data_IF_527732470252
#
_entry.id   IF_527732470252
#
_cell.length_a   1.000
_cell.length_b   1.000
_cell.length_c   1.000
_cell.angle_alpha   90.00
_cell.angle_beta   90.00
_cell.angle_gamma   90.00
#
_symmetry.space_group_name_H-M   'P 1'
#
loop_
_entity.id
_entity.type
_entity.pdbx_description
1 polymer ?
#
# COMPACT_ATOMS: atom_id res chain seq x y z
N UNK A 1 6.54 14.30 8.22
CA UNK A 1 5.63 13.54 7.17
C UNK A 1 4.41 13.55 7.18
N UNK A 2 3.89 12.99 6.52
CA UNK A 2 2.25 12.81 6.48
C UNK A 2 1.86 11.72 7.08
N UNK A 3 2.28 11.21 7.70
CA UNK A 3 1.34 10.00 8.41
C UNK A 3 1.09 10.13 10.23
N UNK A 4 -0.16 10.11 9.82
CA UNK A 4 -0.51 10.20 11.65
C UNK A 4 -0.75 9.27 12.61
N UNK A 5 -0.80 8.78 13.54
CA UNK A 5 -1.33 7.72 14.05
C UNK A 5 -2.02 7.88 15.72
N UNK A 6 -3.38 7.18 15.47
CA UNK A 6 -3.91 7.00 16.65
C UNK A 6 -3.97 5.67 17.28
N UNK A 7 -3.20 5.41 18.56
CA UNK A 7 -3.38 4.01 19.09
C UNK A 7 -4.26 3.61 20.71
N UNK A 8 -4.97 2.88 20.44
CA UNK A 8 -5.38 2.30 22.32
C UNK A 8 -3.87 1.67 22.79
N UNK A 9 -2.98 1.52 22.24
CA UNK A 9 -2.00 0.38 22.93
C UNK A 9 -1.34 1.20 22.89
N UNK A 10 -0.44 1.29 23.94
CA UNK A 10 1.15 2.18 24.03
C UNK A 10 2.05 1.66 23.81
N UNK A 11 2.26 0.67 24.00
CA UNK A 11 3.57 -0.27 23.91
C UNK A 11 3.14 -1.01 22.32
N UNK A 12 2.55 -1.05 21.46
CA UNK A 12 2.14 -1.19 20.32
C UNK A 12 2.51 0.01 19.35
N UNK A 13 2.20 1.28 20.36
CA UNK A 13 2.05 2.57 19.64
C UNK A 13 3.37 2.89 19.61
N UNK A 14 4.40 2.96 20.79
CA UNK A 14 5.71 3.24 20.58
C UNK A 14 6.63 2.56 19.98
N UNK A 15 6.43 1.09 19.73
CA UNK A 15 6.96 0.14 18.60
C UNK A 15 6.52 0.17 16.94
N UNK A 16 5.19 0.90 17.06
CA UNK A 16 5.45 1.49 15.45
C UNK A 16 6.14 2.90 15.21
N UNK A 17 6.31 3.41 16.18
CA UNK A 17 6.96 4.28 15.73
C UNK A 17 8.42 4.37 15.82
N UNK A 18 9.24 3.65 16.46
CA UNK A 18 10.53 2.14 16.61
C UNK A 18 10.73 2.08 14.98
N UNK A 19 10.00 1.14 14.73
CA UNK A 19 10.14 0.36 13.17
C UNK A 19 9.76 1.56 12.03
N UNK A 20 9.10 2.46 12.37
CA UNK A 20 9.24 3.53 11.25
C UNK A 20 10.64 4.08 11.29
N UNK A 21 11.11 4.48 11.98
CA UNK A 21 12.46 4.71 11.96
C UNK A 21 13.51 3.66 11.42
N UNK A 22 13.06 2.02 11.51
CA UNK A 22 14.43 1.47 11.18
C UNK A 22 14.19 1.40 9.48
N UNK A 23 13.27 2.17 8.89
CA UNK A 23 13.27 1.90 6.84
C UNK A 23 14.40 2.52 6.75
N UNK A 24 14.56 2.31 5.43
CA UNK A 24 15.79 2.62 4.59
C UNK A 24 15.55 4.29 4.84
N UNK A 25 14.87 4.84 3.97
CA UNK A 25 14.95 5.98 4.39
C UNK A 25 13.33 5.95 5.43
N UNK A 26 13.51 6.65 7.08
CA UNK A 26 12.66 7.02 8.29
C UNK A 26 11.80 8.03 7.63
N UNK A 27 9.95 6.83 7.98
CA UNK A 27 9.01 7.01 7.84
C UNK A 27 9.00 8.58 8.91
N UNK A 28 8.33 9.79 8.14
CA UNK A 28 7.76 10.89 8.84
C UNK A 28 6.24 10.70 9.11
N UNK A 29 6.28 11.05 10.41
CA UNK A 29 5.31 11.02 10.98
C UNK A 29 4.74 12.57 10.61
N UNK A 30 3.51 13.02 11.02
CA UNK A 30 3.27 14.15 11.53
C UNK A 30 2.61 14.53 12.92
N UNK A 31 1.91 13.39 13.21
CA UNK A 31 1.47 13.18 14.56
C UNK A 31 1.48 12.06 15.12
N UNK A 32 1.38 11.76 16.18
CA UNK A 32 1.12 10.16 17.29
C UNK A 32 0.47 10.21 18.68
N UNK A 33 -0.64 9.90 18.97
CA UNK A 33 -1.52 9.84 19.50
C UNK A 33 -1.92 8.42 20.68
N UNK A 34 -1.14 8.31 21.67
CA UNK A 34 -2.04 7.18 22.28
C UNK A 34 -2.78 7.42 23.17
N UNK A 35 -4.29 6.85 23.01
CA UNK A 35 -4.94 7.48 23.92
C UNK A 35 -5.52 6.60 25.46
N UNK A 36 -4.66 5.56 25.09
CA UNK A 36 -5.27 4.63 26.51
C UNK A 36 -6.45 4.70 26.58
N UNK A 37 -6.73 4.32 28.12
CA UNK A 37 -8.38 4.11 28.55
C UNK A 37 -9.51 5.32 27.43
N UNK A 38 -9.27 6.57 27.19
CA UNK A 38 -9.49 6.82 26.32
C UNK A 38 -10.97 7.67 27.25
N UNK A 39 -10.78 8.29 28.38
CA UNK A 39 -12.08 8.67 29.64
C UNK A 39 -11.98 10.15 29.20
N UNK A 40 -11.29 10.75 28.69
CA UNK A 40 -12.13 12.56 28.64
C UNK A 40 -11.64 12.39 27.00
N UNK A 41 -10.54 12.80 26.35
CA UNK A 41 -10.49 12.46 24.74
C UNK A 41 -10.41 11.36 24.51
N UNK A 42 -11.08 10.97 23.67
CA UNK A 42 -10.94 9.76 23.36
C UNK A 42 -11.08 9.38 21.53
N UNK A 43 -10.56 8.16 20.78
CA UNK A 43 -9.84 8.02 19.72
C UNK A 43 -10.88 8.75 18.32
N UNK A 44 -11.74 8.71 18.39
CA UNK A 44 -13.15 8.99 17.58
C UNK A 44 -12.88 10.68 17.58
N UNK A 45 -12.57 11.75 18.99
CA UNK A 45 -12.24 13.25 18.87
C UNK A 45 -10.96 13.29 17.88
N UNK A 46 -10.13 12.33 18.23
CA UNK A 46 -8.61 12.13 17.69
C UNK A 46 -8.43 12.11 15.91
N UNK A 47 -9.57 11.30 15.86
CA UNK A 47 -9.49 10.79 14.19
C UNK A 47 -10.52 12.13 13.57
N UNK A 48 -11.20 12.66 14.10
CA UNK A 48 -11.90 13.99 13.95
C UNK A 48 -11.00 15.28 14.03
N UNK A 49 -9.96 15.44 14.10
CA UNK A 49 -9.21 16.28 14.37
C UNK A 49 -7.97 16.15 13.15
N UNK A 50 -7.95 14.77 13.06
CA UNK A 50 -7.20 13.91 12.04
C UNK A 50 -7.41 14.57 10.71
N UNK A 51 -8.86 14.72 10.52
CA UNK A 51 -9.60 14.46 9.14
C UNK A 51 -9.71 15.70 8.74
N UNK A 52 -9.53 16.78 9.93
CA UNK A 52 -9.33 18.19 9.10
C UNK A 52 -7.97 18.75 9.15
N UNK A 53 -6.89 18.47 9.52
CA UNK A 53 -5.37 18.72 9.87
C UNK A 53 -4.35 18.74 8.28
N UNK A 54 -4.64 19.80 7.58
CA UNK A 54 -3.74 19.87 6.56
C UNK A 54 -2.51 18.83 6.68
N UNK A 55 -1.57 19.19 7.53
CA UNK A 55 -0.28 18.24 7.16
C UNK A 55 -0.54 16.28 7.67
N UNK A 56 -1.85 16.08 7.94
CA UNK A 56 -2.02 14.50 7.95
C UNK A 56 -2.46 14.15 6.61
N UNK A 57 -1.70 13.45 6.02
CA UNK A 57 -1.66 12.90 4.47
C UNK A 57 -2.30 11.25 4.84
N UNK A 58 -2.65 10.68 5.44
CA UNK A 58 -2.42 9.11 5.76
C UNK A 58 -3.03 9.08 7.20
N UNK A 59 -4.38 8.39 7.89
CA UNK A 59 -4.22 7.99 9.10
C UNK A 59 -3.88 6.67 9.33
N UNK A 60 -3.29 6.13 10.38
CA UNK A 60 -2.84 4.78 11.08
C UNK A 60 -3.50 4.77 11.97
N UNK A 61 -4.64 3.58 12.42
CA UNK A 61 -5.19 3.28 13.83
C UNK A 61 -5.05 2.01 14.01
N UNK A 62 -4.42 2.10 15.56
CA UNK A 62 -4.91 0.45 16.24
C UNK A 62 -5.79 0.61 16.91
N UNK A 63 -6.79 -0.33 16.87
CA UNK A 63 -8.05 -0.75 17.44
C UNK A 63 -8.27 -2.08 18.12
N UNK A 64 -8.78 -1.56 19.23
CA UNK A 64 -9.00 -2.71 20.12
C UNK A 64 -10.64 -2.78 20.01
N UNK A 65 -11.22 -1.64 20.20
CA UNK A 65 -12.68 -1.94 19.70
C UNK A 65 -13.44 -0.19 20.63
N UNK A 66 -14.40 -0.04 19.79
CA UNK A 66 -15.22 1.31 20.17
C UNK A 66 -16.71 0.85 21.16
N UNK A 67 -17.15 1.90 21.66
CA UNK A 67 -18.18 1.70 22.56
C UNK A 67 -19.19 2.35 21.61
N UNK A 68 -19.70 3.54 21.17
CA UNK A 68 -20.40 4.07 19.73
C UNK A 68 -19.52 3.73 18.91
N UNK A 69 -20.47 2.52 18.29
CA UNK A 69 -20.28 2.17 16.80
C UNK A 69 -20.69 2.86 15.96
N UNK A 70 -22.09 3.55 16.02
CA UNK A 70 -22.04 4.26 15.26
C UNK A 70 -21.77 5.87 14.98
N UNK A 71 -20.87 6.56 16.05
CA UNK A 71 -20.22 7.57 15.93
C UNK A 71 -18.72 7.69 15.04
N UNK A 72 -18.21 5.67 15.63
CA UNK A 72 -17.72 5.47 14.99
C UNK A 72 -17.24 5.71 13.20
N UNK A 73 -18.46 4.74 12.80
CA UNK A 73 -18.96 4.78 11.16
C UNK A 73 -18.45 6.10 10.82
N UNK A 74 -19.56 7.19 11.68
CA UNK A 74 -19.98 8.63 11.01
C UNK A 74 -18.24 9.30 11.08
N UNK A 75 -17.66 9.25 12.14
CA UNK A 75 -16.60 9.88 11.92
C UNK A 75 -15.17 8.99 11.43
N UNK A 76 -14.83 7.81 10.75
CA UNK A 76 -14.46 7.27 10.07
C UNK A 76 -14.47 7.17 9.08
N UNK A 77 -15.42 7.74 8.30
CA UNK A 77 -16.15 7.83 7.32
C UNK A 77 -15.52 9.12 6.80
N UNK A 78 -15.99 9.98 7.60
CA UNK A 78 -15.36 11.55 7.63
C UNK A 78 -13.99 11.45 7.21
N UNK A 79 -12.92 10.65 7.70
CA UNK A 79 -11.76 10.33 7.53
C UNK A 79 -11.88 10.14 6.16
N UNK A 80 -12.09 8.69 5.66
CA UNK A 80 -11.33 7.74 4.70
C UNK A 80 -11.80 8.76 3.25
N UNK A 81 -13.24 9.41 3.92
CA UNK A 81 -13.47 10.13 2.53
C UNK A 81 -12.30 11.09 1.84
N UNK A 82 -12.10 11.81 3.08
CA UNK A 82 -10.19 13.08 2.56
C UNK A 82 -9.06 11.92 2.64
N UNK A 83 -9.05 11.12 3.82
CA UNK A 83 -7.64 11.18 3.65
C UNK A 83 -7.41 9.24 3.79
N UNK A 84 -6.86 8.22 3.29
CA UNK A 84 -6.79 6.79 3.54
C UNK A 84 -6.49 6.37 5.25
N UNK A 85 -7.73 5.78 5.60
CA UNK A 85 -7.52 5.45 7.04
C UNK A 85 -7.12 3.44 7.20
N UNK A 86 -5.78 3.77 7.52
CA UNK A 86 -5.38 2.03 8.02
C UNK A 86 -5.71 1.43 9.70
N UNK A 87 -6.64 0.46 9.09
CA UNK A 87 -6.59 0.04 10.96
C UNK A 87 -6.35 -1.51 10.83
N UNK A 88 -5.27 -1.18 11.84
CA UNK A 88 -5.04 -2.47 12.68
C UNK A 88 -5.99 -2.79 13.40
N UNK A 89 -7.08 -3.55 13.67
CA UNK A 89 -8.03 -4.12 13.89
C UNK A 89 -7.62 -5.64 14.80
N UNK A 90 -7.66 -5.65 16.29
CA UNK A 90 -6.62 -6.46 17.55
C UNK A 90 -8.24 -7.40 17.67
N UNK A 91 -8.19 -8.19 18.63
CA UNK A 91 -9.45 -9.26 19.03
C UNK A 91 -10.21 -10.02 18.17
N UNK A 92 -9.56 -10.75 17.46
CA UNK A 92 -10.50 -11.32 16.13
C UNK A 92 -11.28 -12.39 15.85
N UNK A 93 -10.94 -13.03 16.86
CA UNK A 93 -11.60 -14.31 17.06
C UNK A 93 -12.27 -14.34 18.64
N UNK A 94 -13.10 -15.01 18.96
CA UNK A 94 -13.69 -14.67 20.67
C UNK A 94 -12.54 -15.12 21.49
N UNK A 95 -11.24 -16.02 21.20
CA UNK A 95 -10.20 -16.39 22.29
C UNK A 95 -9.15 -14.66 22.07
N UNK A 96 -8.79 -14.10 21.22
CA UNK A 96 -8.40 -12.68 21.17
C UNK A 96 -9.58 -11.87 21.61
N UNK A 97 -10.60 -12.00 21.21
CA UNK A 97 -11.43 -10.73 22.00
C UNK A 97 -11.50 -11.10 23.69
N UNK A 98 -11.43 -12.14 24.72
CA UNK A 98 -11.36 -12.19 25.73
C UNK A 98 -9.73 -11.77 26.20
N UNK A 99 -8.83 -12.25 25.56
CA UNK A 99 -7.73 -11.47 25.99
C UNK A 99 -7.95 -10.24 25.74
N UNK A 100 -8.78 -9.20 25.26
CA UNK A 100 -8.39 -7.71 24.52
C UNK A 100 -9.37 -7.25 25.79
N UNK A 101 -10.19 -8.34 26.18
CA UNK A 101 -11.29 -7.87 27.45
C UNK A 101 -11.09 -7.64 28.85
N UNK A 102 -9.89 -8.69 29.09
CA UNK A 102 -8.99 -8.38 30.25
C UNK A 102 -8.45 -7.69 30.57
N UNK A 103 -8.30 -7.05 29.65
CA UNK A 103 -6.73 -5.47 29.96
C UNK A 103 -7.68 -4.55 29.37
N UNK A 104 -9.24 -4.13 28.81
CA UNK A 104 -10.02 -2.96 28.71
C UNK A 104 -10.98 -3.04 29.00
N UNK A 105 -11.62 -3.99 29.99
CA UNK A 105 -13.05 -4.43 30.29
C UNK A 105 -14.07 -3.84 29.23
N UNK A 106 -14.11 -3.80 28.14
CA UNK A 106 -14.68 -3.89 26.80
C UNK A 106 -14.87 -4.86 25.81
N UNK A 107 -16.27 -5.49 25.83
CA UNK A 107 -16.35 -6.62 24.66
C UNK A 107 -16.06 -6.45 23.84
N UNK A 108 -15.12 -6.79 22.77
CA UNK A 108 -14.72 -7.06 21.23
C UNK A 108 -16.11 -7.35 20.16
N UNK A 109 -16.62 -6.55 19.74
CA UNK A 109 -17.82 -6.61 18.68
C UNK A 109 -16.85 -7.53 17.60
N UNK A 110 -18.06 -8.36 17.15
CA UNK A 110 -17.96 -9.30 15.79
C UNK A 110 -17.18 -8.95 14.87
N UNK A 111 -15.72 -9.40 15.01
CA UNK A 111 -14.99 -8.98 13.79
C UNK A 111 -15.25 -9.47 12.31
N UNK A 112 -16.71 -9.94 12.03
CA UNK A 112 -17.36 -9.93 10.50
C UNK A 112 -18.29 -8.70 10.38
N UNK A 113 -18.53 -8.12 11.75
CA UNK A 113 -19.36 -7.16 11.62
C UNK A 113 -18.51 -5.97 11.19
N UNK A 114 -16.97 -5.63 11.72
CA UNK A 114 -15.81 -4.87 11.42
C UNK A 114 -15.39 -4.99 9.84
N UNK A 115 -15.49 -6.21 9.32
CA UNK A 115 -15.26 -6.26 8.08
C UNK A 115 -16.39 -5.48 6.85
N UNK A 116 -17.64 -5.67 7.54
CA UNK A 116 -18.69 -5.03 6.68
C UNK A 116 -18.67 -3.53 6.99
N UNK A 117 -18.53 -2.70 7.95
CA UNK A 117 -18.62 -1.59 8.90
C UNK A 117 -17.16 -0.93 7.86
N UNK A 118 -16.14 -1.54 8.00
CA UNK A 118 -14.95 -0.78 7.12
C UNK A 118 -15.40 -0.93 5.90
N UNK A 119 -15.56 -1.80 4.79
CA UNK A 119 -16.02 -1.61 3.66
C UNK A 119 -17.44 -0.47 3.09
N UNK A 120 -17.80 -0.15 4.04
CA UNK A 120 -18.81 0.90 3.76
C UNK A 120 -18.60 2.19 3.83
N UNK A 121 -17.92 2.23 4.99
CA UNK A 121 -16.71 3.36 5.99
C UNK A 121 -15.45 4.01 4.54
N UNK A 122 -15.34 3.00 3.84
CA UNK A 122 -13.71 3.17 3.08
C UNK A 122 -12.65 2.62 4.01
N UNK A 123 -12.89 2.50 5.40
CA UNK A 123 -11.57 2.24 6.17
C UNK A 123 -10.71 0.50 4.83
N UNK A 124 -9.38 1.20 5.25
CA UNK A 124 -8.45 -0.15 5.09
C UNK A 124 -8.12 -0.97 5.93
N UNK A 125 -8.94 -2.15 6.35
CA UNK A 125 -8.53 -3.02 7.25
C UNK A 125 -6.87 -3.57 6.91
N UNK A 126 -5.90 -3.60 7.69
CA UNK A 126 -4.60 -3.89 7.58
C UNK A 126 -4.33 -5.20 8.02
N UNK A 127 -3.33 -6.32 8.14
CA UNK A 127 -3.30 -7.63 8.93
C UNK A 127 -2.07 -7.41 9.99
N UNK A 128 -1.46 -6.48 10.36
CA UNK A 128 -0.18 -6.63 10.91
C UNK A 128 0.48 -4.76 10.86
N UNK A 129 1.27 -4.59 11.99
CA UNK A 129 1.70 -3.64 12.06
C UNK A 129 2.81 -3.04 11.15
N UNK A 130 3.68 -3.91 10.05
CA UNK A 130 4.18 -4.36 8.89
C UNK A 130 3.42 -3.38 7.94
N UNK A 131 1.93 -4.26 7.80
CA UNK A 131 1.31 -4.08 6.76
C UNK A 131 0.43 -2.20 6.84
N UNK A 132 0.68 -1.77 8.13
CA UNK A 132 0.39 -0.60 7.99
C UNK A 132 1.31 0.26 7.52
N UNK A 133 2.65 0.07 7.86
CA UNK A 133 4.17 1.03 7.84
C UNK A 133 4.06 0.62 6.32
N UNK A 134 3.73 -0.58 5.45
CA UNK A 134 3.71 -0.41 4.48
C UNK A 134 2.78 0.15 3.71
N UNK A 135 1.62 0.46 3.71
CA UNK A 135 0.48 0.36 3.49
C UNK A 135 0.41 1.90 3.54
N UNK A 136 1.07 2.96 4.67
CA UNK A 136 1.09 4.35 4.60
C UNK A 136 2.34 5.06 4.15
N UNK A 137 3.52 3.98 4.14
CA UNK A 137 4.42 4.51 2.92
C UNK A 137 4.40 4.64 1.51
N UNK A 138 3.45 3.50 1.32
CA UNK A 138 3.15 3.50 -0.77
C UNK A 138 2.19 4.76 -0.71
N UNK A 139 1.00 5.37 -0.18
CA UNK A 139 0.04 6.26 -0.07
C UNK A 139 1.22 7.96 0.41
N UNK A 140 2.33 7.71 0.95
CA UNK A 140 3.01 9.03 1.27
C UNK A 140 3.62 9.44 0.42
N UNK A 141 4.19 8.07 -0.53
CA UNK A 141 5.06 8.31 -1.79
C UNK A 141 4.50 8.21 -3.21
N UNK A 142 3.56 7.71 -3.57
CA UNK A 142 2.68 7.24 -4.63
C UNK A 142 1.43 8.27 -4.57
N UNK A 143 0.94 8.33 -6.08
CA UNK A 143 -0.59 8.71 -6.09
C UNK A 143 -1.05 7.49 -6.39
N UNK A 144 -2.47 7.71 -6.24
CA UNK A 144 -3.52 6.59 -6.16
C UNK A 144 -3.46 6.28 -7.50
N UNK A 145 -3.58 5.00 -7.64
CA UNK A 145 -3.72 4.46 -8.83
C UNK A 145 -5.06 4.63 -9.61
N UNK A 146 -5.09 4.88 -11.26
CA UNK A 146 -6.45 5.23 -12.01
C UNK A 146 -7.71 3.62 -11.94
N UNK A 147 -6.84 2.74 -11.72
CA UNK A 147 -7.75 1.59 -11.68
C UNK A 147 -7.00 0.52 -10.52
N UNK A 148 -7.22 -0.84 -11.34
CA UNK A 148 -7.41 -1.86 -10.50
C UNK A 148 -6.35 -3.24 -11.00
N UNK A 149 -5.63 -2.17 -12.17
CA UNK A 149 -5.52 -3.40 -12.87
C UNK A 149 -3.62 -3.27 -13.04
N UNK A 150 -2.82 -4.41 -12.31
CA UNK A 150 -1.52 -4.76 -11.57
C UNK A 150 -0.95 -5.10 -12.22
N UNK A 151 0.17 -4.17 -12.95
CA UNK A 151 1.58 -5.56 -13.34
C UNK A 151 3.15 -6.13 -12.49
N UNK A 152 2.98 -7.28 -12.77
CA UNK A 152 3.72 -7.45 -11.81
C UNK A 152 5.16 -7.79 -13.17
N UNK A 153 6.35 -7.36 -12.41
CA UNK A 153 7.43 -7.20 -13.71
C UNK A 153 8.28 -7.52 -12.31
N UNK A 154 9.27 -8.50 -13.04
CA UNK A 154 10.29 -9.23 -12.25
C UNK A 154 11.22 -9.89 -12.85
N UNK A 155 12.13 -10.02 -12.59
CA UNK A 155 13.80 -11.41 -13.38
C UNK A 155 13.77 -12.62 -12.49
N UNK A 156 13.13 -12.62 -11.31
CA UNK A 156 12.96 -14.11 -10.91
C UNK A 156 10.94 -14.32 -10.40
N UNK A 157 11.23 -15.29 -11.17
CA UNK A 157 9.70 -16.04 -11.09
C UNK A 157 9.07 -16.07 -10.11
N UNK A 158 10.12 -17.02 -8.75
CA UNK A 158 9.43 -17.39 -7.43
C UNK A 158 8.52 -16.08 -7.02
N UNK A 159 9.33 -14.96 -6.49
CA UNK A 159 9.04 -13.78 -6.01
C UNK A 159 7.81 -13.42 -6.97
N UNK A 160 8.00 -13.35 -8.16
CA UNK A 160 7.20 -12.90 -8.82
C UNK A 160 5.32 -13.64 -8.33
N UNK A 161 5.69 -14.73 -8.20
CA UNK A 161 4.06 -15.68 -8.54
C UNK A 161 3.62 -15.19 -6.81
N UNK A 162 4.38 -14.81 -6.03
CA UNK A 162 4.02 -14.57 -4.36
C UNK A 162 2.93 -13.60 -4.64
N UNK A 163 3.53 -12.34 -5.32
CA UNK A 163 3.07 -11.02 -5.57
C UNK A 163 1.61 -10.94 -6.48
N UNK A 164 1.98 -12.06 -7.70
CA UNK A 164 0.53 -12.21 -8.46
C UNK A 164 -0.29 -13.10 -7.10
N UNK A 165 0.10 -14.05 -6.76
CA UNK A 165 -1.06 -14.88 -6.06
C UNK A 165 -1.89 -13.82 -4.75
N UNK A 166 -0.97 -13.26 -3.83
CA UNK A 166 -1.78 -12.14 -3.49
C UNK A 166 -2.56 -10.95 -4.22
N UNK A 167 -2.22 -10.94 -5.29
CA UNK A 167 -3.15 -10.06 -6.64
C UNK A 167 -4.34 -10.55 -6.96
N UNK A 168 -4.66 -12.03 -7.17
CA UNK A 168 -5.41 -12.09 -7.61
C UNK A 168 -6.10 -13.10 -6.94
N UNK A 169 -5.75 -13.34 -5.53
CA UNK A 169 -6.93 -13.88 -4.72
C UNK A 169 -7.20 -12.39 -3.89
N UNK A 170 -7.04 -11.37 -3.99
CA UNK A 170 -7.63 -10.35 -3.60
C UNK A 170 -8.98 -10.12 -4.07
N UNK A 171 -9.80 -8.56 -3.41
CA UNK A 171 -11.25 -8.63 -4.14
C UNK A 171 -11.02 -7.36 -4.76
N UNK A 172 -9.69 -6.41 -4.53
CA UNK A 172 -9.43 -5.21 -4.84
C UNK A 172 -8.46 -4.86 -6.22
N UNK A 173 -7.55 -5.64 -6.74
CA UNK A 173 -7.16 -5.38 -7.68
C UNK A 173 -7.37 -6.96 -8.38
N UNK A 174 -6.60 -6.97 -10.03
CA UNK A 174 -6.35 -8.08 -10.57
C UNK A 174 -4.91 -7.63 -11.32
N UNK A 175 -4.58 -8.63 -11.91
CA UNK A 175 -3.25 -8.58 -13.02
C UNK A 175 -3.41 -8.22 -13.87
N UNK A 176 -2.73 -7.00 -14.80
CA UNK A 176 -2.92 -5.58 -15.53
C UNK A 176 -3.39 -7.09 -17.33
N UNK A 177 -3.81 -6.26 -18.04
CA UNK A 177 -4.02 -6.72 -19.83
C UNK A 177 -3.21 -6.38 -20.90
N UNK A 178 -2.46 -6.74 -20.93
CA UNK A 178 -1.31 -6.16 -22.01
C UNK A 178 -1.75 -5.57 -22.94
N UNK A 179 -1.60 -4.82 -24.15
CA UNK A 179 -1.84 -4.14 -25.25
C UNK A 179 -1.15 -5.61 -26.46
N UNK A 180 -0.77 -5.99 -27.45
CA UNK A 180 -0.67 -6.82 -28.08
C UNK A 180 0.64 -6.12 -28.54
N UNK A 181 0.87 -4.65 -28.85
CA UNK A 181 1.76 -3.51 -29.10
C UNK A 181 3.19 -3.90 -27.93
N UNK A 182 2.51 -3.75 -26.39
CA UNK A 182 3.29 -3.46 -25.37
C UNK A 182 4.16 -5.31 -25.35
N UNK A 183 3.85 -6.17 -25.56
CA UNK A 183 4.03 -7.69 -25.60
C UNK A 183 5.19 -7.74 -26.87
N UNK A 184 4.53 -7.52 -27.81
CA UNK A 184 5.66 -7.24 -28.81
C UNK A 184 6.96 -6.19 -28.29
N UNK A 185 6.84 -5.09 -28.09
CA UNK A 185 8.09 -4.34 -27.46
C UNK A 185 8.86 -4.83 -26.56
N UNK A 186 8.28 -5.46 -25.42
CA UNK A 186 8.93 -6.06 -24.21
C UNK A 186 9.64 -7.22 -24.94
N UNK A 187 9.30 -8.04 -25.47
CA UNK A 187 10.23 -9.46 -26.58
C UNK A 187 10.87 -8.62 -27.19
N UNK A 188 11.02 -7.58 -28.05
CA UNK A 188 12.03 -7.12 -28.45
C UNK A 188 13.33 -6.53 -27.97
N UNK A 189 13.04 -6.08 -26.33
CA UNK A 189 14.51 -5.56 -24.95
C UNK A 189 14.42 -6.93 -24.52
N UNK A 190 13.70 -7.85 -23.97
CA UNK A 190 14.14 -8.78 -23.21
C UNK A 190 14.93 -9.89 -23.70
N UNK A 191 15.51 -10.78 -22.92
CA UNK A 191 16.17 -11.99 -23.59
C UNK A 191 15.09 -12.94 -24.06
N UNK A 192 15.39 -13.62 -25.00
CA UNK A 192 14.53 -14.76 -25.81
C UNK A 192 13.92 -16.03 -24.37
N UNK A 193 14.47 -16.14 -23.32
CA UNK A 193 14.25 -16.82 -22.61
C UNK A 193 12.91 -16.30 -21.14
N UNK A 194 12.91 -14.66 -21.80
CA UNK A 194 11.54 -13.75 -20.46
C UNK A 194 10.48 -14.63 -20.77
N UNK A 195 9.38 -14.43 -19.85
CA UNK A 195 8.11 -14.40 -20.34
C UNK A 195 7.22 -13.34 -19.68
N UNK A 196 6.85 -13.35 -21.19
CA UNK A 196 6.17 -11.95 -21.34
C UNK A 196 4.59 -12.32 -21.49
N UNK A 197 3.35 -11.61 -20.75
CA UNK A 197 1.82 -11.63 -20.56
C UNK A 197 1.50 -13.53 -20.53
N UNK A 198 2.70 -13.79 -20.00
CA UNK A 198 1.87 -15.22 -19.31
C UNK A 198 2.03 -15.70 -17.57
N UNK A 199 1.02 -15.66 -16.82
CA UNK A 199 0.01 -14.58 -17.73
C UNK A 199 -0.05 -13.33 -18.00
N UNK A 200 -1.19 -13.08 -18.65
CA UNK A 200 -1.29 -11.22 -19.01
C UNK A 200 -1.35 -10.57 -17.41
N UNK A 201 -0.71 -8.89 -18.00
CA UNK A 201 0.05 -8.45 -16.60
C UNK A 201 1.39 -8.95 -16.31
N UNK A 202 2.00 -10.19 -16.27
CA UNK A 202 2.94 -10.54 -15.81
C UNK A 202 4.09 -10.38 -16.41
N UNK A 203 4.98 -10.48 -16.24
CA UNK A 203 6.24 -10.16 -17.08
C UNK A 203 7.49 -10.53 -16.23
N UNK A 204 8.23 -12.02 -16.54
CA UNK A 204 9.63 -12.64 -16.16
C UNK A 204 10.23 -11.86 -16.81
N UNK A 205 11.42 -10.94 -16.56
CA UNK A 205 12.42 -11.08 -17.74
C UNK A 205 13.61 -11.74 -17.73
N UNK A 206 13.78 -12.61 -17.38
CA UNK A 206 14.60 -13.91 -16.67
C UNK A 206 16.03 -13.13 -15.83
N UNK A 207 16.61 -13.78 -14.98
CA UNK A 207 18.00 -13.35 -14.35
C UNK A 207 18.90 -12.66 -15.26
N UNK A 208 18.77 -13.18 -16.36
CA UNK A 208 19.79 -12.88 -18.11
C UNK A 208 19.51 -11.32 -18.10
N UNK A 209 18.32 -10.77 -17.66
CA UNK A 209 18.24 -9.24 -17.52
C UNK A 209 19.28 -8.19 -17.13
N UNK A 210 19.47 -7.54 -17.86
CA UNK A 210 20.49 -6.18 -17.03
C UNK A 210 20.03 -5.44 -16.96
N UNK A 211 20.75 -3.89 -15.82
CA UNK A 211 20.00 -2.57 -15.75
C UNK A 211 18.99 -2.22 -16.95
N UNK A 212 19.90 -2.14 -18.21
CA UNK A 212 18.91 -1.57 -18.95
C UNK A 212 17.52 -1.85 -19.81
N UNK A 213 17.37 -2.95 -19.33
CA UNK A 213 15.96 -4.46 -19.60
C UNK A 213 15.17 -3.58 -18.84
N UNK A 214 15.46 -3.91 -17.41
CA UNK A 214 14.50 -3.26 -16.21
C UNK A 214 14.17 -2.34 -16.25
N UNK A 215 14.89 -0.77 -17.00
CA UNK A 215 14.53 0.18 -16.81
C UNK A 215 13.70 0.44 -18.39
N UNK A 216 13.89 -0.46 -19.44
CA UNK A 216 13.26 -0.16 -20.48
C UNK A 216 11.88 -0.82 -20.37
N UNK A 217 11.93 -1.42 -19.86
CA UNK A 217 10.87 -2.75 -19.32
C UNK A 217 9.67 -1.84 -18.76
N UNK A 218 9.86 -1.14 -17.35
CA UNK A 218 9.28 -0.29 -16.75
C UNK A 218 8.71 0.46 -17.61
N UNK A 219 9.84 1.63 -18.59
CA UNK A 219 8.91 2.37 -19.53
C UNK A 219 8.02 1.88 -20.36
N UNK A 220 8.29 0.57 -20.55
CA UNK A 220 7.39 0.21 -21.54
C UNK A 220 5.61 -0.36 -20.81
N UNK A 221 5.89 -0.80 -19.82
CA UNK A 221 4.51 -1.15 -19.58
C UNK A 221 3.95 0.35 -18.44
N UNK A 222 4.50 1.37 -18.17
CA UNK A 222 3.74 2.65 -17.87
C UNK A 222 3.09 3.21 -19.01
N UNK A 223 3.47 3.18 -20.34
CA UNK A 223 2.40 3.07 -21.09
C UNK A 223 1.63 2.67 -21.64
N UNK A 224 1.18 1.46 -21.34
CA UNK A 224 -0.03 0.77 -21.61
C UNK A 224 -0.54 1.15 -20.79
N UNK A 225 -2.10 1.53 -21.38
CA UNK A 225 -3.08 1.39 -20.88
C UNK A 225 -3.86 0.62 -19.92
N UNK A 226 -3.24 -0.65 -20.61
CA UNK A 226 -4.01 -1.71 -19.77
C UNK A 226 -3.55 -1.92 -18.54
N UNK A 227 -2.59 -0.85 -17.76
CA UNK A 227 -1.68 -1.08 -16.72
C UNK A 227 -2.25 0.13 -15.81
N UNK A 228 -2.58 -0.17 -14.75
CA UNK A 228 -3.10 1.25 -13.57
C UNK A 228 -1.68 1.26 -12.76
N UNK A 229 -1.13 0.05 -12.54
CA UNK A 229 -0.11 0.43 -11.14
C UNK A 229 0.86 -0.98 -11.59
N UNK A 230 2.13 -0.82 -11.38
CA UNK A 230 3.50 -2.00 -11.71
C UNK A 230 4.50 -1.86 -10.00
N UNK A 231 4.40 -3.00 -10.00
CA UNK A 231 5.06 -3.73 -8.68
C UNK A 231 6.14 -4.82 -9.66
N UNK A 232 7.55 -3.67 -9.16
CA UNK A 232 8.83 -4.84 -9.83
C UNK A 232 9.61 -4.74 -8.40
N UNK A 233 9.96 -6.51 -8.78
CA UNK A 233 10.42 -7.34 -8.05
C UNK A 233 11.61 -7.54 -8.48
N UNK A 234 13.02 -7.47 -7.55
CA UNK A 234 14.20 -8.12 -8.11
C UNK A 234 14.72 -8.69 -6.60
N UNK A 235 15.56 -9.72 -7.41
CA UNK A 235 16.66 -10.64 -6.60
C UNK A 235 17.62 -10.19 -7.14
N UNK A 236 18.33 -9.40 -7.20
CA UNK A 236 19.75 -8.95 -7.77
C UNK A 236 20.75 -9.95 -7.65
N UNK A 237 20.95 -10.88 -8.93
CA UNK A 237 22.29 -11.48 -8.85
C UNK A 237 23.51 -10.60 -8.63
N UNK A 238 24.48 -11.20 -8.35
CA UNK A 238 25.47 -10.53 -7.91
C UNK A 238 26.71 -9.76 -8.95
N UNK A 239 26.13 -9.81 -10.23
CA UNK A 239 26.83 -9.18 -11.83
C UNK A 239 25.88 -8.43 -11.84
N UNK A 240 24.14 -8.03 -11.11
CA UNK A 240 23.63 -7.01 -11.40
C UNK A 240 23.84 -5.89 -10.34
N UNK A 241 24.16 -4.72 -10.77
CA UNK A 241 24.07 -3.44 -9.97
C UNK A 241 22.55 -2.76 -9.11
N UNK A 242 22.36 -3.11 -7.78
CA UNK A 242 21.23 -3.22 -7.29
C UNK A 242 20.87 -1.47 -7.49
N UNK A 243 22.03 -0.33 -7.29
CA UNK A 243 22.51 0.52 -7.69
C UNK A 243 21.69 1.01 -8.73
N UNK A 244 22.24 0.77 -9.95
CA UNK A 244 22.03 1.07 -11.57
C UNK A 244 20.52 0.69 -11.66
N UNK A 245 20.06 -0.51 -11.37
CA UNK A 245 18.32 -0.75 -11.63
C UNK A 245 17.86 0.36 -10.77
N UNK A 246 18.11 1.12 -9.78
CA UNK A 246 17.37 1.64 -8.91
C UNK A 246 17.13 3.41 -9.59
N UNK A 247 18.41 3.85 -10.22
CA UNK A 247 18.53 4.88 -11.05
C UNK A 247 17.66 4.83 -12.27
N UNK A 248 17.87 3.47 -12.90
CA UNK A 248 17.62 3.58 -14.06
C UNK A 248 15.64 3.33 -14.01
N UNK A 249 15.30 2.91 -12.74
CA UNK A 249 13.62 2.91 -12.75
C UNK A 249 13.07 4.26 -12.03
N UNK A 250 14.20 4.53 -11.56
CA UNK A 250 13.87 6.33 -10.94
C UNK A 250 13.58 7.09 -12.81
N UNK A 251 14.46 7.38 -13.33
CA UNK A 251 14.05 7.26 -14.85
C UNK A 251 13.24 7.28 -15.58
N UNK A 252 12.66 5.60 -15.52
CA UNK A 252 11.41 5.20 -16.44
C UNK A 252 10.25 5.97 -15.39
N UNK A 253 10.64 6.45 -14.40
CA UNK A 253 8.75 6.57 -13.81
C UNK A 253 8.68 8.11 -14.01
N UNK A 254 9.95 8.89 -14.62
CA UNK A 254 9.72 10.21 -14.75
C UNK A 254 8.29 10.53 -15.38
N UNK A 255 7.76 11.09 -15.23
CA UNK A 255 6.59 11.80 -16.21
C UNK A 255 5.23 10.68 -16.27
N UNK A 256 5.35 9.66 -15.66
CA UNK A 256 4.63 8.25 -15.53
C UNK A 256 3.63 9.26 -14.66
N UNK A 257 2.12 9.12 -14.09
CA UNK A 257 0.80 9.16 -13.17
C UNK A 257 1.20 7.77 -12.24
N UNK A 258 0.82 6.94 -13.06
CA UNK A 258 0.93 5.82 -12.24
C UNK A 258 1.93 5.10 -11.37
N UNK A 259 1.41 4.41 -10.09
CA UNK A 259 2.27 4.26 -8.79
C UNK A 259 2.98 2.88 -9.24
N UNK A 260 4.27 3.01 -8.74
CA UNK A 260 5.07 2.05 -8.97
C UNK A 260 5.92 1.84 -7.68
N UNK A 261 6.32 0.49 -7.35
CA UNK A 261 6.31 0.14 -5.96
C UNK A 261 7.46 -0.96 -6.26
N UNK A 262 8.87 -0.89 -5.65
CA UNK A 262 9.69 -1.90 -5.70
C UNK A 262 10.24 -2.90 -4.70
N UNK A 263 9.77 -4.44 -4.91
CA UNK A 263 10.49 -4.74 -3.69
C UNK A 263 11.64 -5.64 -4.11
N UNK A 264 12.92 -5.35 -3.33
CA UNK A 264 14.22 -5.98 -3.52
C UNK A 264 14.55 -6.31 -2.32
N UNK A 265 14.92 -8.38 -2.87
CA UNK A 265 15.07 -9.16 -1.78
C UNK A 265 16.72 -9.76 -1.63
N UNK A 266 17.18 -8.93 -1.19
CA UNK A 266 18.81 -9.03 -0.97
C UNK A 266 19.34 -8.70 -0.07
N UNK A 267 18.69 -8.13 1.27
CA UNK A 267 19.17 -7.63 2.82
C UNK A 267 20.22 -6.42 2.68
N UNK A 268 20.83 -6.36 3.25
CA UNK A 268 21.63 -5.19 3.13
C UNK A 268 22.80 -5.05 1.65
N UNK A 269 22.34 -5.71 0.90
CA UNK A 269 23.13 -5.70 -0.65
C UNK A 269 21.88 -4.69 -1.36
N UNK A 270 21.08 -4.62 -1.12
CA UNK A 270 20.21 -3.50 -1.51
C UNK A 270 19.84 -2.38 -1.20
N UNK A 271 20.26 -2.25 0.38
CA UNK A 271 20.40 -0.71 0.98
C UNK A 271 20.85 0.03 0.32
N UNK A 272 21.74 0.62 -0.38
CA UNK A 272 21.74 2.06 -0.91
C UNK A 272 20.84 2.00 -1.95
N UNK A 273 20.31 1.01 -3.04
CA UNK A 273 19.65 1.30 -3.52
C UNK A 273 18.14 1.44 -3.44
N UNK A 274 17.75 0.82 -2.22
CA UNK A 274 16.64 1.34 -1.27
C UNK A 274 16.39 2.73 -0.81
N UNK A 275 17.35 3.53 -0.35
CA UNK A 275 17.79 4.82 0.02
C UNK A 275 17.22 5.36 -1.24
N UNK A 276 17.97 4.98 -2.23
CA UNK A 276 17.85 6.00 -3.68
C UNK A 276 16.53 6.05 -3.97
N UNK A 277 15.58 4.87 -3.92
CA UNK A 277 14.81 4.57 -4.62
C UNK A 277 13.65 5.46 -3.62
N UNK A 278 13.51 5.80 -2.55
CA UNK A 278 12.78 5.23 -1.96
C UNK A 278 12.87 7.54 -1.41
N UNK A 279 13.80 7.84 -1.37
CA UNK A 279 14.81 9.57 -1.76
C UNK A 279 13.69 10.35 -3.01
N UNK A 280 13.62 9.28 -4.27
CA UNK A 280 13.43 9.64 -5.26
C UNK A 280 11.94 9.24 -5.32
N UNK A 281 10.81 8.96 -4.22
CA UNK A 281 9.87 8.51 -3.81
C UNK A 281 9.23 7.40 -4.74
N UNK A 282 9.86 6.45 -4.70
CA UNK A 282 9.43 5.04 -4.83
C UNK A 282 9.25 4.17 -3.86
N UNK A 283 8.20 3.70 -3.22
CA UNK A 283 8.44 3.19 -1.93
C UNK A 283 9.04 1.35 -2.09
N UNK A 284 10.11 1.08 -1.03
CA UNK A 284 10.48 -0.10 -1.62
C UNK A 284 10.01 -1.08 -0.53
N UNK A 285 10.33 -2.60 -0.85
CA UNK A 285 9.30 -3.95 0.16
C UNK A 285 10.89 -4.67 0.10
N UNK A 286 10.87 -5.11 1.53
CA UNK A 286 11.54 -6.50 1.77
C UNK A 286 10.78 -8.28 0.86
N UNK A 287 9.59 -7.92 0.79
CA UNK A 287 8.82 -9.43 0.57
C UNK A 287 7.61 -9.15 -0.64
N UNK A 288 7.47 -9.67 -1.58
CA UNK A 288 6.38 -9.20 -2.61
C UNK A 288 4.97 -9.13 -1.99
N UNK A 289 4.85 -9.99 -1.17
CA UNK A 289 3.86 -9.73 -0.50
C UNK A 289 3.16 -8.92 -0.06
N UNK A 290 4.24 -7.78 0.94
CA UNK A 290 3.88 -6.63 1.35
C UNK A 290 3.76 -5.43 0.31
N UNK A 291 4.34 -5.73 -0.94
CA UNK A 291 4.28 -4.59 -1.83
C UNK A 291 3.17 -4.79 -3.12
N UNK A 292 2.54 -6.20 -2.82
CA UNK A 292 1.14 -6.45 -3.32
C UNK A 292 0.32 -5.91 -2.99
N UNK A 293 -0.10 -6.10 -1.13
CA UNK A 293 -0.59 -5.44 -0.28
C UNK A 293 -0.89 -4.26 -0.37
N UNK A 294 0.19 -3.66 -0.40
CA UNK A 294 0.67 -1.99 -0.54
C UNK A 294 -0.28 -1.64 -1.39
N UNK A 295 0.32 -2.37 -2.93
CA UNK A 295 -0.74 -1.54 -3.94
C UNK A 295 -2.34 -1.65 -4.01
N UNK A 296 -2.89 -3.26 -3.29
CA UNK A 296 -4.19 -3.34 -3.17
C UNK A 296 -5.15 -2.08 -2.32
N UNK A 297 -4.59 -1.77 -1.33
CA UNK A 297 -5.13 -0.94 -0.21
C UNK A 297 -4.74 0.33 -1.17
N UNK A 298 -3.99 0.56 -1.89
CA UNK A 298 -4.17 1.99 -2.45
C UNK A 298 -5.01 1.93 -3.52
N UNK A 299 -5.39 1.04 -4.35
CA UNK A 299 -6.69 0.61 -5.12
C UNK A 299 -7.88 0.66 -4.75
N UNK A 300 -7.73 -0.01 -3.36
CA UNK A 300 -9.41 0.07 -2.18
C UNK A 300 -9.69 1.74 -2.13
N UNK A 301 -8.37 2.67 -1.52
CA UNK A 301 -8.98 4.02 -1.66
C UNK A 301 -9.32 4.62 -2.86
N UNK A 302 -8.64 4.14 -4.11
CA UNK A 302 -9.16 4.86 -5.21
C UNK A 302 -10.35 4.13 -5.78
N UNK A 303 -10.63 3.05 -5.27
CA UNK A 303 -12.14 2.46 -5.59
C UNK A 303 -13.31 3.43 -5.02
N UNK A 304 -13.11 3.51 -3.49
CA UNK A 304 -13.87 4.34 -2.39
C UNK A 304 -13.84 5.67 -2.96
N UNK A 305 -12.91 6.63 -3.19
CA UNK A 305 -12.95 7.78 -3.71
C UNK A 305 -13.89 7.64 -5.30
N UNK A 306 -13.80 7.15 -6.20
CA UNK A 306 -14.23 6.50 -7.59
C UNK A 306 -15.94 6.83 -7.15
N UNK A 307 -16.21 6.10 -6.08
CA UNK A 307 -17.98 5.34 -5.76
C UNK A 307 -18.45 7.39 -5.32
N UNK A 308 -17.40 7.21 -4.30
CA UNK A 308 -17.82 8.95 -3.34
C UNK A 308 -18.74 9.95 -4.59
N UNK A 309 -17.14 10.38 -5.48
CA UNK A 309 -17.48 11.12 -6.97
C UNK A 309 -18.70 10.80 -7.72
N UNK A 310 -19.47 9.43 -7.16
CA UNK A 310 -20.19 9.34 -8.63
C UNK A 310 -21.56 9.37 -7.46
N UNK A 311 -21.66 9.70 -6.59
CA UNK A 311 -22.64 9.28 -5.96
C UNK A 311 -23.30 10.61 -5.09
N UNK A 312 -21.86 11.69 -5.30
CA UNK A 312 -22.17 13.31 -5.48
C UNK A 312 -23.36 13.31 -6.33
N UNK A 313 -24.31 14.35 -5.58
CA UNK A 313 -25.55 14.85 -6.34
C UNK A 313 -24.88 15.87 -6.95
N UNK A 314 -24.84 15.47 -9.04
CA UNK A 314 -24.34 16.34 -9.65
C UNK A 314 -25.13 17.76 -9.60
N UNK A 315 -24.53 19.38 -8.23
CA UNK A 315 -24.69 19.95 -7.84
C UNK A 315 -25.69 21.48 -9.14
N UNK A 316 -26.75 21.32 -9.05
CA UNK A 316 -27.17 22.60 -10.20
C UNK A 316 -26.40 23.40 -10.68
N UNK A 317 -25.49 23.55 -11.54
CA UNK A 317 -25.37 24.56 -12.05
C UNK A 317 -26.21 25.55 -11.86
N UNK A 318 -25.58 26.56 -10.94
CA UNK A 318 -26.45 27.83 -11.07
C UNK A 318 -26.18 28.79 -12.40
N UNK A 319 -26.68 29.21 -13.35
CA UNK A 319 -26.83 29.72 -14.49
C UNK A 319 -26.47 31.69 -14.17
#
# INVERSE_FOLDING_TARGET
>A
GGLSVVSQSGALGASLLLFAGDHPVPMGFSKFCHVGNGSDVNILEVLEYYAEDDSTKVVGMYLEGVSDGRAFMDVAQKVSRRKPLLVLKVGRSEQASAAAFSHTGSLAGSDRVYDGVFEQIGAIRVASMDDLLCAAKAFSMQKLPPGNRICVLTEAGGPGTVAADEIATSREGRLAEFSPKTVERLKGILPPMAMVGQPDGYVDMSAAAMEEQHSAALKEVLRDDGVDAVIVISVPPTFLSPVQVAKGLLEAKEGSEKPVVVCLMAGDWVKDARVLLESGGIPTFDMPEQAARAVLAMVKQARFQSKLAENEPRGCVAL
#
